data_IF_001783287023
#
_entry.id   IF_001783287023
#
_cell.length_a   1.000
_cell.length_b   1.000
_cell.length_c   1.000
_cell.angle_alpha   90.00
_cell.angle_beta   90.00
_cell.angle_gamma   90.00
#
_symmetry.space_group_name_H-M   'P 1'
#
loop_
_entity.id
_entity.type
_entity.pdbx_description
1 polymer ?
#
# COMPACT_ATOMS: atom_id res chain seq x y z
N UNK A 1 -31.56 6.09 9.61
CA UNK A 1 -30.71 4.66 9.66
C UNK A 1 -29.42 5.13 8.79
N UNK A 2 -28.20 4.85 9.23
CA UNK A 2 -26.93 4.74 8.18
C UNK A 2 -26.89 3.18 7.59
N UNK A 3 -26.53 3.42 6.54
CA UNK A 3 -25.77 1.55 5.83
C UNK A 3 -24.90 2.05 5.47
N UNK A 4 -24.19 1.43 5.32
CA UNK A 4 -22.44 1.42 4.48
C UNK A 4 -22.06 0.14 3.54
N UNK A 5 -22.12 0.77 2.72
CA UNK A 5 -21.63 -0.21 1.32
C UNK A 5 -20.35 -0.04 1.02
N UNK A 6 -20.01 -1.18 0.81
CA UNK A 6 -18.26 -1.39 0.24
C UNK A 6 -17.83 -2.98 0.18
N UNK A 7 -16.57 -2.69 -0.49
CA UNK A 7 -15.67 -3.95 -0.26
C UNK A 7 -14.90 -3.92 0.08
N UNK A 8 -14.25 -5.08 0.97
CA UNK A 8 -13.13 -5.65 1.82
C UNK A 8 -12.10 -6.44 1.16
N UNK A 9 -10.92 -5.44 1.46
CA UNK A 9 -9.53 -6.00 0.74
C UNK A 9 -8.71 -5.07 1.86
N UNK A 10 -7.39 -5.85 1.65
CA UNK A 10 -6.29 -5.53 2.51
C UNK A 10 -6.16 -3.74 2.51
N UNK A 11 -5.89 -2.96 3.31
CA UNK A 11 -5.24 -1.48 3.08
C UNK A 11 -3.77 -1.42 3.91
N UNK A 12 -3.12 -1.49 2.96
CA UNK A 12 -2.08 -0.97 4.07
C UNK A 12 -1.45 -0.15 4.85
N UNK A 13 -1.73 0.73 5.80
CA UNK A 13 -2.07 1.18 6.84
C UNK A 13 -3.44 0.66 7.97
N UNK A 14 -4.13 0.82 7.29
CA UNK A 14 -5.61 0.61 8.41
C UNK A 14 -6.14 -1.25 8.74
N UNK A 15 -4.82 -1.47 8.27
CA UNK A 15 -5.53 -3.44 8.40
C UNK A 15 -6.32 -4.02 6.68
N UNK A 16 -7.41 -3.00 7.08
CA UNK A 16 -8.72 -3.63 5.75
C UNK A 16 -8.92 -2.25 5.09
N UNK A 17 -10.12 -2.34 3.79
CA UNK A 17 -11.51 -1.46 3.40
C UNK A 17 -12.27 -1.85 4.41
N UNK A 18 -13.31 -1.56 4.56
CA UNK A 18 -14.71 -1.66 4.28
C UNK A 18 -15.30 -1.24 5.94
N UNK A 19 -16.07 -2.00 6.39
CA UNK A 19 -16.73 -1.27 7.35
C UNK A 19 -17.08 0.19 7.35
N UNK A 20 -16.96 0.79 9.12
CA UNK A 20 -17.18 2.14 9.50
C UNK A 20 -15.91 2.91 8.26
N UNK A 21 -15.15 2.69 7.80
CA UNK A 21 -14.42 3.10 6.67
C UNK A 21 -14.95 3.88 6.13
N UNK A 22 -16.38 3.96 5.76
CA UNK A 22 -17.23 4.43 4.76
C UNK A 22 -17.74 5.98 5.21
N UNK A 23 -17.37 6.24 6.62
CA UNK A 23 -17.38 7.43 7.37
C UNK A 23 -16.71 7.57 7.58
N UNK A 24 -15.21 7.19 7.62
CA UNK A 24 -13.90 7.38 8.17
C UNK A 24 -12.72 7.07 7.39
N UNK A 25 -12.45 7.15 6.28
CA UNK A 25 -12.59 8.61 5.74
C UNK A 25 -13.60 8.94 4.83
N UNK A 26 -14.53 8.34 4.62
CA UNK A 26 -15.57 8.09 3.24
C UNK A 26 -16.51 9.58 2.75
N UNK A 27 -16.43 10.00 4.23
CA UNK A 27 -17.59 10.89 4.41
C UNK A 27 -17.32 12.36 5.59
N UNK A 28 -15.96 12.31 5.71
CA UNK A 28 -15.26 12.95 6.74
C UNK A 28 -14.84 14.46 5.77
N UNK A 29 -14.41 15.12 6.93
CA UNK A 29 -13.81 16.58 6.36
C UNK A 29 -12.51 16.19 6.28
N UNK A 30 -11.78 17.03 5.44
CA UNK A 30 -10.30 16.88 5.11
C UNK A 30 -9.39 17.09 6.27
N UNK A 31 -9.72 18.29 7.26
CA UNK A 31 -9.52 18.03 8.41
C UNK A 31 -9.30 16.70 9.36
N UNK A 32 -10.59 15.83 9.26
CA UNK A 32 -10.39 14.93 10.16
C UNK A 32 -10.06 13.77 10.08
N UNK A 33 -9.69 13.79 8.50
CA UNK A 33 -9.00 12.92 7.20
C UNK A 33 -7.53 12.72 7.91
N UNK A 34 -7.09 14.15 7.99
CA UNK A 34 -5.53 14.17 7.95
C UNK A 34 -5.39 13.60 9.64
N UNK A 35 -6.15 13.79 10.50
CA UNK A 35 -5.84 13.16 11.93
C UNK A 35 -6.32 12.40 11.88
N UNK A 36 -6.75 11.17 11.45
CA UNK A 36 -6.74 10.06 11.23
C UNK A 36 -5.17 9.65 10.43
N UNK A 37 -4.97 10.06 9.29
CA UNK A 37 -3.98 9.40 8.25
C UNK A 37 -2.70 9.62 9.16
N UNK A 38 -2.62 11.25 10.07
CA UNK A 38 -1.09 11.10 10.21
C UNK A 38 -0.86 9.90 11.33
N UNK A 39 -1.62 9.48 11.93
CA UNK A 39 -1.69 7.78 12.22
C UNK A 39 -0.59 6.82 11.73
N UNK A 40 -0.52 6.85 10.31
CA UNK A 40 0.00 5.64 9.51
C UNK A 40 1.53 5.58 9.30
N UNK A 41 2.39 6.19 9.82
CA UNK A 41 3.12 6.79 9.84
C UNK A 41 3.92 5.72 11.53
N UNK A 42 3.09 5.24 12.16
CA UNK A 42 3.14 3.89 13.19
C UNK A 42 2.89 2.74 12.80
N UNK A 43 3.93 1.99 13.31
CA UNK A 43 4.77 0.88 12.77
C UNK A 43 3.17 -0.36 13.31
N UNK A 44 2.61 -0.03 13.71
CA UNK A 44 1.22 -0.81 14.46
C UNK A 44 0.18 -0.24 12.61
N UNK A 45 0.36 0.71 12.01
CA UNK A 45 -0.61 0.78 10.88
C UNK A 45 -0.35 0.36 10.20
N UNK A 46 -0.65 -0.99 9.49
CA UNK A 46 -0.09 -1.93 8.38
C UNK A 46 -1.21 -2.71 8.23
N UNK A 47 -1.08 -3.38 6.95
CA UNK A 47 -1.83 -4.00 5.84
C UNK A 47 -2.27 -5.19 7.17
N UNK A 48 -3.46 -6.16 6.96
CA UNK A 48 -3.60 -6.96 7.88
C UNK A 48 -4.40 -7.27 9.33
N UNK A 49 -3.67 -5.65 9.74
CA UNK A 49 -3.72 -6.01 11.42
C UNK A 49 -4.94 -4.73 12.05
N UNK A 50 -5.72 -5.32 12.82
CA UNK A 50 -6.90 -4.59 13.16
C UNK A 50 -6.79 -4.39 14.71
N UNK A 51 -6.43 -5.17 15.56
CA UNK A 51 -6.65 -4.74 17.12
C UNK A 51 -4.75 -4.18 17.34
N UNK A 52 -4.89 -2.97 18.07
CA UNK A 52 -3.57 -1.78 18.25
C UNK A 52 -3.47 -1.44 16.85
N UNK A 53 -4.23 -1.64 15.73
CA UNK A 53 -3.83 -0.27 14.75
C UNK A 53 -4.40 0.86 14.85
N UNK A 54 -3.72 2.10 14.80
CA UNK A 54 -4.34 3.03 15.80
C UNK A 54 -4.96 3.71 14.68
N UNK A 55 -5.24 3.89 13.24
CA UNK A 55 -5.95 3.70 12.12
C UNK A 55 -6.88 3.37 12.22
N UNK A 56 -7.06 2.03 12.89
CA UNK A 56 -8.45 1.09 12.58
C UNK A 56 -9.21 1.59 13.67
N UNK A 57 -8.56 1.94 14.63
CA UNK A 57 -8.90 2.19 16.12
C UNK A 57 -9.97 3.40 15.90
N UNK A 58 -9.22 4.99 15.70
CA UNK A 58 -9.59 6.23 15.43
C UNK A 58 -10.93 5.91 14.60
N UNK A 59 -10.99 4.98 13.37
CA UNK A 59 -12.28 5.17 12.31
C UNK A 59 -13.21 4.19 13.50
N UNK A 60 -13.18 3.68 13.85
CA UNK A 60 -13.87 2.80 14.93
C UNK A 60 -14.62 3.60 16.01
N UNK A 61 -13.92 4.39 16.39
CA UNK A 61 -14.21 5.25 17.68
C UNK A 61 -15.26 6.65 16.64
N UNK A 62 -14.78 7.11 15.59
CA UNK A 62 -15.20 7.83 14.53
C UNK A 62 -16.88 7.53 14.09
N UNK A 63 -17.06 5.82 13.82
CA UNK A 63 -18.31 4.93 14.29
C UNK A 63 -19.13 5.16 15.48
N UNK A 64 -18.32 5.37 16.33
CA UNK A 64 -19.08 5.35 17.74
C UNK A 64 -19.91 7.03 18.06
N UNK A 65 -19.32 7.55 17.09
CA UNK A 65 -19.49 9.36 17.18
C UNK A 65 -20.71 9.26 16.02
N UNK A 66 -20.10 8.89 14.92
CA UNK A 66 -21.72 8.84 14.02
C UNK A 66 -21.54 7.32 13.53
N UNK A 67 -22.81 7.23 14.05
CA UNK A 67 -23.31 5.56 14.09
C UNK A 67 -23.98 5.47 12.71
N UNK A 68 -22.95 4.02 12.22
CA UNK A 68 -23.77 3.03 11.21
C UNK A 68 -24.56 2.10 12.08
N UNK A 69 -25.63 2.01 11.07
CA UNK A 69 -26.69 0.44 11.91
C UNK A 69 -26.17 -0.43 11.14
N UNK A 70 -25.59 -0.48 9.83
CA UNK A 70 -25.61 -1.60 9.33
C UNK A 70 -24.77 -1.83 8.08
N UNK A 71 -23.92 -2.56 7.73
CA UNK A 71 -23.33 -2.53 6.69
C UNK A 71 -23.43 -4.24 5.99
N UNK A 72 -23.29 -3.69 4.46
CA UNK A 72 -23.31 -4.81 3.24
C UNK A 72 -22.12 -4.78 2.76
N UNK A 73 -21.07 -5.44 3.25
CA UNK A 73 -19.91 -5.40 2.90
C UNK A 73 -19.33 -6.84 1.48
N UNK A 74 -18.64 -6.99 0.85
CA UNK A 74 -18.26 -7.94 -0.33
C UNK A 74 -17.16 -8.21 -0.29
N UNK A 75 -16.75 -9.65 -0.23
CA UNK A 75 -15.54 -9.91 -0.82
C UNK A 75 -14.79 -10.13 -2.42
N UNK A 76 -14.63 -9.53 -3.15
CA UNK A 76 -14.04 -10.33 -4.18
C UNK A 76 -13.02 -11.18 -4.83
N UNK A 77 -13.22 -11.08 -5.70
CA UNK A 77 -12.01 -12.31 -6.27
C UNK A 77 -11.28 -11.82 -7.44
N UNK A 78 -10.34 -12.08 -7.76
CA UNK A 78 -9.21 -11.07 -8.69
C UNK A 78 -10.13 -10.72 -10.18
N UNK A 79 -11.37 -11.47 -10.36
CA UNK A 79 -11.76 -11.04 -11.32
C UNK A 79 -13.32 -10.14 -11.23
N UNK A 80 -13.32 -9.65 -10.44
CA UNK A 80 -14.10 -8.60 -9.30
C UNK A 80 -15.13 -9.60 -9.29
N UNK A 81 -15.64 -10.86 -9.44
CA UNK A 81 -17.07 -11.55 -8.84
C UNK A 81 -16.98 -11.32 -7.24
N UNK A 82 -18.47 -10.97 -6.55
CA UNK A 82 -18.76 -11.47 -5.31
C UNK A 82 -18.70 -13.16 -4.81
N UNK A 83 -17.33 -13.25 -3.97
CA UNK A 83 -17.03 -14.54 -3.24
C UNK A 83 -17.46 -14.44 -1.70
N UNK A 84 -17.93 -13.31 -1.03
CA UNK A 84 -18.61 -13.12 -0.16
C UNK A 84 -19.51 -12.12 0.17
N UNK A 85 -20.41 -12.65 0.83
CA UNK A 85 -21.11 -11.36 1.80
C UNK A 85 -21.36 -10.95 3.24
N UNK A 86 -20.34 -9.94 3.55
CA UNK A 86 -21.30 -9.74 5.31
C UNK A 86 -21.72 -9.22 5.41
N UNK A 87 -23.02 -9.40 6.28
CA UNK A 87 -23.88 -8.00 6.17
C UNK A 87 -24.51 -7.86 7.96
N UNK A 88 -24.73 -6.82 8.50
CA UNK A 88 -25.14 -6.89 9.84
C UNK A 88 -24.68 -5.92 11.01
N UNK A 89 -23.95 -5.67 11.81
CA UNK A 89 -23.11 -5.02 12.61
C UNK A 89 -21.47 -4.63 12.21
N UNK A 90 -21.64 -3.73 12.02
CA UNK A 90 -20.80 -2.90 10.94
C UNK A 90 -19.09 -3.19 11.64
N UNK A 91 -18.70 -3.52 12.58
CA UNK A 91 -17.96 -4.31 13.76
C UNK A 91 -17.91 -5.51 13.15
N UNK A 92 -18.67 -6.66 13.48
CA UNK A 92 -18.36 -8.13 13.86
C UNK A 92 -18.82 -8.45 12.10
N UNK A 93 -19.65 -7.73 11.39
CA UNK A 93 -19.77 -8.08 10.05
C UNK A 93 -18.27 -7.74 9.43
N UNK A 94 -18.13 -6.85 9.44
CA UNK A 94 -16.86 -6.73 9.05
C UNK A 94 -15.49 -7.36 9.52
N UNK A 95 -15.47 -7.98 10.88
CA UNK A 95 -14.35 -9.24 11.58
C UNK A 95 -14.50 -10.41 10.67
N UNK A 96 -16.13 -10.62 10.19
CA UNK A 96 -16.41 -11.58 9.53
C UNK A 96 -15.42 -11.55 8.30
N UNK A 97 -15.84 -10.54 7.48
CA UNK A 97 -14.99 -10.20 5.94
C UNK A 97 -13.57 -10.30 6.05
N UNK A 98 -13.03 -9.47 6.76
CA UNK A 98 -11.56 -9.76 7.24
C UNK A 98 -11.13 -11.21 7.25
N UNK A 99 -11.38 -12.11 8.15
CA UNK A 99 -11.21 -13.24 8.55
C UNK A 99 -11.24 -14.32 7.00
N UNK A 100 -12.31 -13.78 6.56
CA UNK A 100 -12.60 -14.80 5.47
C UNK A 100 -11.47 -14.04 4.41
N UNK A 101 -10.83 -12.96 3.88
CA UNK A 101 -10.04 -12.39 3.13
C UNK A 101 -8.56 -12.66 3.49
N UNK A 102 -8.70 -12.94 4.93
CA UNK A 102 -6.93 -13.64 4.87
C UNK A 102 -6.76 -15.11 4.21
N UNK A 103 -7.87 -15.62 4.65
CA UNK A 103 -7.74 -17.08 4.03
C UNK A 103 -7.76 -17.72 2.54
N UNK A 104 -8.24 -16.20 1.86
CA UNK A 104 -7.84 -16.21 -0.11
C UNK A 104 -6.53 -15.63 0.17
N UNK A 105 -5.93 -14.65 1.03
CA UNK A 105 -5.33 -13.43 0.31
C UNK A 105 -3.87 -13.83 1.25
N UNK A 106 -3.84 -14.09 2.01
CA UNK A 106 -3.08 -14.04 3.69
C UNK A 106 -1.49 -15.21 2.66
N UNK A 107 -0.46 -14.64 2.55
CA UNK A 107 0.74 -15.45 1.95
C UNK A 107 1.89 -15.42 3.48
N UNK A 108 1.73 -16.45 4.21
CA UNK A 108 3.21 -17.08 5.28
C UNK A 108 4.48 -17.10 4.43
N UNK A 109 5.08 -16.55 4.90
CA UNK A 109 6.62 -16.56 4.21
C UNK A 109 7.56 -16.80 5.59
N UNK A 110 8.27 -17.67 4.76
CA UNK A 110 9.62 -18.15 6.08
C UNK A 110 10.44 -17.73 6.60
N UNK A 111 10.78 -16.45 5.72
CA UNK A 111 11.58 -15.58 6.26
C UNK A 111 11.78 -14.56 4.99
N UNK A 112 12.11 -13.44 5.61
CA UNK A 112 11.94 -11.89 4.57
C UNK A 112 13.93 -12.64 3.31
N UNK A 113 13.22 -11.99 2.20
CA UNK A 113 13.97 -12.63 0.76
C UNK A 113 14.91 -10.99 1.09
N UNK A 114 16.17 -11.73 0.47
CA UNK A 114 17.45 -10.68 0.17
C UNK A 114 17.28 -9.59 -1.18
N UNK A 115 16.02 -10.72 -2.40
CA UNK A 115 15.56 -9.70 -3.42
C UNK A 115 13.91 -10.05 -3.30
N UNK A 116 13.71 -8.83 -3.76
CA UNK A 116 11.69 -9.18 -4.29
C UNK A 116 11.35 -8.93 -5.13
N UNK A 117 10.87 -9.60 -6.21
CA UNK A 117 10.30 -9.16 -7.37
C UNK A 117 8.99 -8.70 -7.09
N UNK A 118 8.65 -7.89 -7.62
CA UNK A 118 6.65 -7.72 -7.45
C UNK A 118 6.15 -7.38 -8.16
N UNK A 119 4.94 -7.23 -8.78
CA UNK A 119 4.21 -6.82 -9.59
C UNK A 119 3.03 -6.24 -9.47
N UNK A 120 2.80 -5.37 -9.83
CA UNK A 120 1.09 -4.40 -9.58
C UNK A 120 -0.14 -5.05 -10.46
N UNK A 121 0.23 -6.48 -11.03
CA UNK A 121 -0.73 -7.14 -11.49
C UNK A 121 -1.12 -6.64 -13.35
N UNK A 122 -0.22 -5.32 -13.43
CA UNK A 122 -0.80 -5.01 -15.00
C UNK A 122 -1.76 -4.12 -14.65
N UNK A 123 -2.08 -4.12 -15.87
CA UNK A 123 -3.13 -2.83 -16.67
C UNK A 123 -4.62 -3.12 -16.04
N UNK A 124 -5.42 -2.18 -15.49
CA UNK A 124 -5.35 -0.83 -15.30
C UNK A 124 -4.56 -0.46 -13.91
N UNK A 125 -4.15 -1.42 -13.21
CA UNK A 125 -3.38 -1.25 -11.96
C UNK A 125 -2.30 -0.68 -11.73
N UNK A 126 -1.25 -0.62 -12.70
CA UNK A 126 0.26 -0.64 -12.83
C UNK A 126 0.24 0.91 -14.21
N UNK A 127 -0.99 1.96 -14.32
CA UNK A 127 -0.78 3.13 -15.08
C UNK A 127 0.12 3.93 -14.78
N UNK A 128 0.33 4.30 -13.25
CA UNK A 128 1.32 5.10 -13.20
C UNK A 128 1.72 4.60 -11.53
N UNK A 129 2.58 5.14 -11.36
CA UNK A 129 3.68 4.94 -9.87
C UNK A 129 2.63 5.08 -8.63
N UNK A 130 1.68 6.20 -8.35
CA UNK A 130 0.98 6.29 -7.32
C UNK A 130 -0.02 4.91 -7.39
N UNK A 131 -0.14 4.47 -7.92
CA UNK A 131 -1.24 2.97 -8.29
C UNK A 131 0.46 1.83 -7.79
N UNK A 132 0.62 1.98 -8.39
CA UNK A 132 2.25 1.05 -8.32
C UNK A 132 2.61 0.76 -7.14
N UNK A 133 2.81 2.16 -6.21
CA UNK A 133 3.16 1.85 -5.01
C UNK A 133 2.50 0.86 -4.46
N UNK A 134 1.03 0.57 -4.49
CA UNK A 134 0.16 -0.96 -3.30
C UNK A 134 1.36 -2.09 -3.52
N UNK A 135 1.66 -2.48 -4.83
CA UNK A 135 3.12 -3.66 -4.62
C UNK A 135 3.63 -3.53 -3.85
N UNK A 136 4.47 -2.23 -3.98
CA UNK A 136 5.48 -1.95 -3.11
C UNK A 136 5.43 -2.03 -1.35
N UNK A 137 4.12 -1.56 -0.94
CA UNK A 137 3.49 -2.08 -0.08
C UNK A 137 3.55 -2.97 0.66
N UNK A 138 3.07 -3.98 -0.46
CA UNK A 138 2.72 -5.41 0.23
C UNK A 138 4.73 -6.27 0.00
N UNK A 139 5.41 -5.71 -0.65
CA UNK A 139 6.59 -6.21 -1.12
C UNK A 139 7.66 -5.89 0.45
N UNK A 140 7.49 -4.48 0.51
CA UNK A 140 7.90 -4.50 2.02
C UNK A 140 7.95 -5.23 3.60
N UNK A 141 7.15 -6.33 3.63
CA UNK A 141 6.92 -6.96 4.59
C UNK A 141 8.00 -8.30 3.82
N UNK A 142 8.11 -8.51 2.45
CA UNK A 142 9.46 -9.40 1.88
C UNK A 142 10.43 -9.34 1.81
N UNK A 143 10.73 -7.86 1.81
CA UNK A 143 12.10 -7.91 1.80
C UNK A 143 13.56 -7.78 3.10
N UNK A 144 14.06 -8.16 3.05
CA UNK A 144 15.19 -7.68 4.31
C UNK A 144 15.84 -6.43 4.62
N UNK A 145 15.85 -6.11 5.56
CA UNK A 145 17.60 -4.48 5.60
C UNK A 145 18.64 -5.22 4.74
N UNK A 146 18.68 -3.83 3.95
CA UNK A 146 19.61 -3.82 2.77
C UNK A 146 19.11 -4.86 1.31
N UNK A 147 18.49 -5.15 1.46
CA UNK A 147 17.42 -5.94 0.36
C UNK A 147 17.27 -4.83 -1.08
N UNK A 148 16.78 -5.72 -2.09
CA UNK A 148 16.41 -4.97 -3.25
C UNK A 148 15.16 -5.70 -3.41
N UNK A 149 14.06 -4.52 -4.04
CA UNK A 149 12.64 -4.66 -4.39
C UNK A 149 12.91 -4.46 -6.02
N UNK A 150 13.02 -5.18 -6.76
CA UNK A 150 12.45 -5.18 -8.35
C UNK A 150 11.00 -4.49 -8.60
N UNK A 151 10.57 -3.70 -8.42
CA UNK A 151 9.13 -2.87 -8.40
C UNK A 151 8.62 -2.48 -10.39
N UNK A 152 7.40 -3.78 -10.53
CA UNK A 152 7.37 -3.84 -12.07
C UNK A 152 5.75 -3.40 -11.78
N UNK A 153 5.91 -2.32 -13.44
CA UNK A 153 4.38 -2.33 -13.48
C UNK A 153 4.51 -0.82 -13.99
N UNK A 154 3.81 -0.54 -15.58
CA UNK A 154 4.07 0.16 -16.91
C UNK A 154 4.48 1.99 -16.29
N UNK A 155 3.80 2.14 -15.53
CA UNK A 155 3.60 3.71 -15.06
C UNK A 155 3.73 4.19 -16.52
N UNK A 156 2.97 4.48 -17.38
CA UNK A 156 3.03 4.67 -18.96
C UNK A 156 2.51 6.78 -18.65
N UNK A 157 1.84 7.00 -17.32
CA UNK A 157 1.21 7.98 -16.97
C UNK A 157 2.41 8.86 -15.70
N UNK A 158 3.15 8.08 -16.20
CA UNK A 158 3.99 8.96 -14.87
C UNK A 158 3.73 8.74 -13.46
N UNK A 159 3.90 10.03 -12.83
CA UNK A 159 3.22 10.06 -11.40
C UNK A 159 2.32 9.65 -10.71
N UNK A 160 1.09 10.13 -11.73
CA UNK A 160 -0.33 9.99 -11.53
C UNK A 160 -1.24 10.69 -10.95
N UNK A 161 -0.69 11.38 -9.54
CA UNK A 161 -1.57 12.46 -8.90
C UNK A 161 -0.40 13.57 -8.84
N UNK A 162 -0.77 14.85 -8.20
CA UNK A 162 -0.54 16.03 -8.80
C UNK A 162 0.49 15.97 -7.05
N UNK A 163 -0.15 15.94 -6.40
CA UNK A 163 0.46 16.01 -5.05
C UNK A 163 1.36 15.20 -4.41
N UNK A 164 1.55 14.04 -4.68
CA UNK A 164 2.40 12.74 -4.57
C UNK A 164 3.97 13.30 -5.57
N UNK A 165 3.33 13.64 -7.22
CA UNK A 165 4.43 14.35 -8.17
C UNK A 165 4.94 15.23 -7.06
N UNK A 166 4.56 16.60 -6.53
CA UNK A 166 5.34 17.23 -6.31
C UNK A 166 5.74 17.27 -4.54
N UNK A 167 5.70 16.39 -4.03
CA UNK A 167 6.41 15.69 -3.15
C UNK A 167 7.57 14.65 -3.38
N UNK A 168 7.42 13.87 -4.55
CA UNK A 168 8.97 12.99 -4.95
C UNK A 168 10.00 14.27 -5.50
N UNK A 169 9.47 15.32 -6.09
CA UNK A 169 9.83 16.11 -7.01
C UNK A 169 10.71 17.46 -6.48
N UNK A 170 10.30 17.55 -4.81
CA UNK A 170 10.61 18.77 -4.48
C UNK A 170 10.52 18.40 -2.63
N UNK A 171 11.44 16.75 -2.86
CA UNK A 171 12.40 16.57 -1.13
C UNK A 171 13.52 15.88 -2.04
N UNK A 172 14.53 16.50 -1.23
CA UNK A 172 16.10 15.82 -1.19
C UNK A 172 16.40 14.38 -0.62
N UNK A 173 15.76 13.49 -0.01
CA UNK A 173 15.87 12.73 0.38
C UNK A 173 14.66 11.40 0.55
N UNK A 174 14.83 10.04 0.82
CA UNK A 174 13.89 9.95 1.34
C UNK A 174 13.49 9.64 2.85
N UNK A 175 14.52 10.15 3.65
CA UNK A 175 14.21 11.28 4.67
C UNK A 175 13.45 12.34 5.04
N UNK A 176 13.86 13.07 4.55
CA UNK A 176 12.54 14.17 3.72
C UNK A 176 11.26 13.90 3.40
N UNK A 177 10.88 13.20 2.64
CA UNK A 177 9.44 12.51 2.91
C UNK A 177 8.88 11.92 3.69
N UNK A 178 9.79 11.33 4.68
CA UNK A 178 8.70 10.86 6.02
C UNK A 178 9.36 11.68 6.83
N UNK A 179 9.79 12.82 7.10
CA UNK A 179 9.92 13.83 8.00
C UNK A 179 9.03 15.08 7.55
N UNK A 180 8.81 15.31 6.09
CA UNK A 180 7.42 16.48 5.76
C UNK A 180 5.93 15.65 5.61
N UNK A 181 5.76 14.11 5.98
CA UNK A 181 4.43 13.74 6.13
C UNK A 181 4.22 13.61 7.65
N UNK A 182 5.45 13.54 8.35
CA UNK A 182 5.36 13.62 10.22
C UNK A 182 4.83 15.35 10.50
N UNK A 183 5.59 16.01 9.79
CA UNK A 183 4.67 17.49 10.41
C UNK A 183 3.09 17.75 9.93
N UNK A 184 3.19 17.18 8.62
CA UNK A 184 1.94 17.67 7.86
C UNK A 184 1.26 16.52 7.35
N UNK A 185 0.55 16.02 6.82
CA UNK A 185 -0.13 14.61 7.11
C UNK A 185 -0.86 15.61 5.19
N UNK A 186 -0.93 15.50 4.27
CA UNK A 186 -1.47 15.63 3.42
C UNK A 186 -1.41 14.32 1.82
N UNK A 187 -2.94 14.40 1.70
CA UNK A 187 -3.16 13.34 0.29
C UNK A 187 -2.38 13.61 -0.58
N UNK A 188 -2.19 12.03 -1.32
CA UNK A 188 -1.17 11.87 -2.10
C UNK A 188 0.03 11.96 -1.95
N UNK A 189 0.39 13.08 -0.91
CA UNK A 189 2.00 13.16 0.26
C UNK A 189 2.29 11.99 0.87
N UNK A 190 1.41 11.37 1.27
CA UNK A 190 1.37 10.06 2.17
C UNK A 190 1.76 8.99 1.19
N UNK A 191 1.55 8.84 0.43
CA UNK A 191 2.41 8.23 -0.67
C UNK A 191 3.64 8.14 -0.94
N UNK A 192 4.18 9.07 -1.28
CA UNK A 192 5.64 9.43 -1.22
C UNK A 192 6.55 9.55 -0.14
N UNK A 193 5.72 9.30 0.92
CA UNK A 193 6.22 9.35 2.21
C UNK A 193 6.45 7.87 2.34
N UNK A 194 5.11 6.77 2.23
CA UNK A 194 5.31 5.51 2.20
C UNK A 194 6.82 4.97 0.94
N UNK A 195 6.50 5.27 0.08
CA UNK A 195 7.79 5.37 -0.72
C UNK A 195 9.21 5.22 0.10
N UNK A 196 9.26 6.37 0.64
CA UNK A 196 10.59 7.09 1.30
C UNK A 196 11.03 6.15 2.62
N UNK A 197 9.49 5.22 3.31
CA UNK A 197 9.79 4.40 4.06
C UNK A 197 10.72 3.43 3.82
N UNK A 198 9.95 2.50 2.47
CA UNK A 198 10.97 1.54 1.80
C UNK A 198 12.16 1.76 1.92
N UNK A 199 12.50 2.99 1.06
CA UNK A 199 13.98 3.66 0.45
C UNK A 199 14.83 3.54 1.71
N UNK A 200 14.45 4.27 2.93
CA UNK A 200 15.47 4.25 4.24
C UNK A 200 16.01 2.95 4.37
N UNK A 201 15.00 1.53 3.68
CA UNK A 201 15.40 0.42 4.52
C UNK A 201 15.90 -0.78 3.07
N UNK A 202 15.31 -0.46 2.35
CA UNK A 202 15.72 -1.27 0.62
C UNK A 202 16.05 -0.33 -0.32
N UNK A 203 16.70 -0.83 -1.55
CA UNK A 203 16.95 -0.35 -2.82
C UNK A 203 15.25 -0.57 -3.39
N UNK A 204 14.60 0.29 -4.09
CA UNK A 204 14.13 0.12 -5.40
C UNK A 204 14.57 0.34 -6.84
N UNK A 205 14.46 -0.58 -7.81
CA UNK A 205 14.99 -1.10 -8.81
C UNK A 205 13.66 -1.51 -9.67
N UNK A 206 12.82 0.03 -10.31
CA UNK A 206 11.50 0.39 -10.92
C UNK A 206 11.52 -0.02 -12.80
N UNK A 207 11.01 -1.54 -13.04
CA UNK A 207 11.07 -2.18 -14.44
C UNK A 207 9.51 -0.87 -14.83
N UNK A 208 9.55 -0.20 -15.83
CA UNK A 208 8.50 0.81 -16.46
C UNK A 208 9.08 1.16 -17.58
N UNK A 209 7.94 1.91 -18.58
CA UNK A 209 7.30 2.81 -19.46
C UNK A 209 7.62 4.32 -18.86
N UNK A 210 8.05 4.75 -17.53
CA UNK A 210 7.98 6.09 -17.06
C UNK A 210 9.45 6.57 -17.32
N UNK A 211 9.81 7.59 -17.91
CA UNK A 211 10.99 8.53 -17.94
C UNK A 211 11.82 8.00 -17.17
N UNK A 212 13.19 7.60 -17.44
CA UNK A 212 14.53 7.37 -16.62
C UNK A 212 14.78 8.50 -15.31
N UNK A 213 14.44 9.59 -16.17
CA UNK A 213 15.03 11.08 -14.96
C UNK A 213 14.14 11.13 -14.17
N UNK A 214 12.52 10.71 -14.11
CA UNK A 214 11.76 10.85 -13.34
C UNK A 214 11.83 9.75 -12.23
N UNK A 215 12.17 8.47 -12.80
CA UNK A 215 12.35 7.67 -11.71
C UNK A 215 13.62 7.48 -10.47
N UNK A 216 14.34 8.29 -11.48
CA UNK A 216 15.82 8.77 -10.59
C UNK A 216 15.39 9.66 -9.36
N UNK A 217 14.91 11.05 -9.92
CA UNK A 217 14.18 11.88 -9.31
C UNK A 217 13.24 11.25 -7.75
N UNK A 218 12.65 9.93 -7.92
CA UNK A 218 11.67 9.56 -7.20
C UNK A 218 12.71 8.54 -6.26
N UNK A 219 14.15 8.94 -6.42
CA UNK A 219 15.29 8.06 -5.88
C UNK A 219 15.25 6.63 -5.69
N UNK A 220 14.67 6.07 -6.93
CA UNK A 220 14.52 4.21 -7.51
C UNK A 220 15.43 4.43 -8.55
N UNK A 221 15.75 3.58 -9.03
CA UNK A 221 16.71 2.69 -10.23
C UNK A 221 15.80 2.39 -11.22
N UNK A 222 15.96 3.60 -12.46
CA UNK A 222 15.76 2.82 -13.37
C UNK A 222 15.56 1.41 -14.33
N UNK A 223 14.87 0.42 -14.74
CA UNK A 223 14.93 -0.31 -15.73
C UNK A 223 14.10 -0.08 -16.59
N UNK A 224 13.99 -1.11 -17.81
CA UNK A 224 13.75 -1.51 -19.25
C UNK A 224 13.67 -2.59 -19.07
N UNK A 225 14.03 -3.87 -18.04
CA UNK A 225 14.07 -5.31 -18.31
C UNK A 225 14.03 -5.71 -16.94
N UNK A 226 13.13 -6.47 -16.11
CA UNK A 226 12.83 -7.01 -15.12
C UNK A 226 14.38 -8.30 -14.96
N UNK A 227 14.52 -8.79 -16.56
CA UNK A 227 15.80 -9.85 -16.53
C UNK A 227 17.18 -8.56 -16.53
N UNK A 228 17.23 -7.73 -16.67
CA UNK A 228 18.62 -7.06 -16.39
C UNK A 228 18.40 -6.42 -14.82
N UNK A 229 17.49 -5.79 -14.34
CA UNK A 229 16.91 -5.35 -13.14
C UNK A 229 17.13 -7.20 -12.38
N UNK A 230 16.93 -8.08 -12.63
CA UNK A 230 17.39 -9.08 -11.73
C UNK A 230 18.85 -9.00 -11.44
N UNK A 231 19.86 -9.44 -13.31
CA UNK A 231 21.25 -9.72 -13.14
C UNK A 231 21.77 -8.68 -12.54
N UNK A 232 21.74 -7.45 -12.37
CA UNK A 232 21.82 -6.57 -11.57
C UNK A 232 21.77 -6.40 -9.67
N UNK A 233 21.10 -7.08 -9.54
CA UNK A 233 20.46 -7.68 -8.30
C UNK A 233 21.31 -8.56 -7.74
N UNK A 234 21.35 -9.25 -8.28
CA UNK A 234 22.40 -10.73 -7.94
C UNK A 234 23.61 -10.48 -8.19
N UNK A 235 24.06 -9.34 -9.03
CA UNK A 235 25.77 -9.02 -9.56
C UNK A 235 25.74 -8.59 -8.00
N UNK A 236 25.31 -7.58 -7.53
CA UNK A 236 25.21 -6.53 -6.06
C UNK A 236 25.57 -7.64 -4.91
N UNK A 237 23.73 -8.12 -4.49
CA UNK A 237 23.69 -9.47 -3.57
C UNK A 237 24.38 -10.86 -3.89
N UNK A 238 25.48 -11.26 -4.13
CA UNK A 238 26.01 -12.80 -4.84
C UNK A 238 24.61 -13.55 -5.16
N UNK A 239 25.27 -14.59 -5.63
CA UNK A 239 24.25 -15.43 -6.63
C UNK A 239 23.78 -16.41 -5.57
N UNK A 240 24.06 -16.55 -4.37
CA UNK A 240 23.07 -16.91 -3.26
C UNK A 240 21.91 -16.46 -2.33
N UNK A 241 22.10 -15.28 -2.89
CA UNK A 241 21.05 -14.26 -2.61
C UNK A 241 19.36 -14.95 -2.92
N UNK A 242 18.61 -15.28 -1.48
CA UNK A 242 17.44 -15.36 -1.86
C UNK A 242 16.60 -14.35 -2.58
N UNK A 243 15.36 -15.27 -3.13
CA UNK A 243 14.67 -14.70 -3.99
C UNK A 243 13.25 -15.01 -3.61
N UNK A 244 11.83 -13.66 -3.91
CA UNK A 244 10.57 -14.19 -3.13
C UNK A 244 10.40 -13.23 -4.67
N UNK A 245 9.19 -13.82 -5.26
CA UNK A 245 8.30 -13.70 -6.22
C UNK A 245 6.68 -13.19 -6.00
N UNK A 246 6.49 -12.21 -6.40
CA UNK A 246 5.09 -11.48 -6.25
C UNK A 246 4.14 -11.54 -7.22
N UNK A 247 3.82 -11.97 -8.47
CA UNK A 247 2.82 -11.68 -9.04
C UNK A 247 2.44 -10.98 -8.93
N UNK A 248 1.28 -10.89 -8.30
CA UNK A 248 0.46 -9.93 -8.23
C UNK A 248 0.14 -9.38 -6.85
N UNK A 249 1.55 -8.31 -6.50
CA UNK A 249 1.29 -7.81 -4.97
C UNK A 249 0.02 -6.30 -5.23
N UNK A 250 -0.61 -6.52 -5.93
CA UNK A 250 -0.97 -4.95 -6.05
C UNK A 250 -2.98 -4.99 -5.28
#
# INVERSE_FOLDING_TARGET
RRIALGNIEFHYFAGYSGGVKAIMPGVSTPAAIQSNHKLMIRPEACAGRLEGNPVREDIEEAGRICPVDFILNVVLDEHKNIVKVVSGDPVAAHREGARFLDRLYTKEIQEQADIVIVSQGGAPKDLNLYQTQKALDNAKHAVKDGGIIILIGSCAEGYGERTFEDWMLHSESPDALVDRIRKEFILGGHKAAAIGMVLQRAEIYLVSHMDPAMVERSFMKPYQSAQQAFDDAIAKLGAGARVITMPYGG
#
